data_IF_824673267946
#
_entry.id   IF_824673267946
#
_cell.length_a   1.000
_cell.length_b   1.000
_cell.length_c   1.000
_cell.angle_alpha   90.00
_cell.angle_beta   90.00
_cell.angle_gamma   90.00
#
_symmetry.space_group_name_H-M   'P 1'
#
loop_
_entity.id
_entity.type
_entity.pdbx_description
1 polymer ?
#
# COMPACT_ATOMS: atom_id res chain seq x y z
N UNK A 1 -14.08 -4.63 11.73
CA UNK A 1 -13.44 -5.46 12.86
C UNK A 1 -12.79 -6.67 12.55
N UNK A 2 -11.80 -6.78 12.92
CA UNK A 2 -10.39 -7.83 12.40
C UNK A 2 -10.45 -8.07 14.01
N UNK A 3 -11.06 -9.45 14.62
CA UNK A 3 -10.87 -10.00 15.98
C UNK A 3 -11.14 -8.59 17.22
N UNK A 4 -12.49 -8.10 16.93
CA UNK A 4 -12.87 -6.94 17.71
C UNK A 4 -12.04 -5.82 17.39
N UNK A 5 -11.08 -5.74 17.01
CA UNK A 5 -10.38 -4.13 16.64
C UNK A 5 -10.18 -3.77 15.19
N UNK A 6 -10.71 -2.59 14.98
CA UNK A 6 -10.84 -1.80 13.52
C UNK A 6 -9.95 -2.29 12.78
N UNK A 7 -9.43 -2.81 11.25
CA UNK A 7 -8.19 -3.34 10.74
C UNK A 7 -7.24 -2.22 10.88
N UNK A 8 -7.73 -0.64 10.82
CA UNK A 8 -6.52 0.26 11.21
C UNK A 8 -5.99 0.05 12.27
N UNK A 9 -6.44 -0.24 12.96
CA UNK A 9 -5.33 -0.71 14.60
C UNK A 9 -3.97 -1.57 13.74
N UNK A 10 -4.70 -3.10 13.30
CA UNK A 10 -3.28 -3.56 12.87
C UNK A 10 -2.76 -3.14 12.03
N UNK A 11 -3.07 -2.43 11.02
CA UNK A 11 -2.27 -1.57 9.60
C UNK A 11 -1.18 -0.50 10.83
N UNK A 12 -1.44 0.49 11.88
CA UNK A 12 -0.82 1.12 12.76
C UNK A 12 0.10 0.63 13.76
N UNK A 13 -0.16 -0.80 14.33
CA UNK A 13 0.55 -1.73 15.00
C UNK A 13 2.13 -2.05 14.04
N UNK A 14 1.47 -2.49 13.29
CA UNK A 14 2.84 -3.19 12.23
C UNK A 14 3.63 -2.08 11.80
N UNK A 15 3.30 -0.93 11.15
CA UNK A 15 3.89 0.55 10.86
C UNK A 15 4.98 1.15 12.33
N UNK A 16 4.50 0.71 13.52
CA UNK A 16 5.34 0.82 14.57
C UNK A 16 6.25 -0.05 15.15
N UNK A 17 5.87 -1.04 14.69
CA UNK A 17 6.43 -2.11 14.76
C UNK A 17 7.54 -2.55 14.16
N UNK A 18 7.73 -2.03 12.33
CA UNK A 18 8.56 -1.33 11.46
C UNK A 18 9.61 -1.01 12.29
N UNK A 19 9.03 0.20 12.79
CA UNK A 19 10.18 1.45 13.22
C UNK A 19 9.89 2.86 12.60
N UNK A 20 8.74 2.99 12.01
CA UNK A 20 8.01 4.30 11.74
C UNK A 20 7.49 5.47 12.89
N UNK A 21 8.02 6.06 13.35
CA UNK A 21 7.48 6.42 14.46
C UNK A 21 6.61 8.06 14.30
N UNK A 22 7.11 8.98 12.83
CA UNK A 22 5.83 9.70 12.91
C UNK A 22 4.76 8.95 11.92
N UNK A 23 3.12 8.85 11.84
CA UNK A 23 1.76 8.42 10.94
C UNK A 23 1.15 9.49 10.68
N UNK A 24 1.03 9.55 9.80
CA UNK A 24 -0.14 10.15 9.05
C UNK A 24 -1.30 9.54 8.70
N UNK A 25 -2.67 9.56 9.15
CA UNK A 25 -3.60 8.93 8.98
C UNK A 25 -4.31 9.28 7.38
N UNK A 26 -4.74 9.19 6.11
CA UNK A 26 -5.89 9.62 5.69
C UNK A 26 -7.19 8.98 5.67
N UNK A 27 -7.66 10.05 6.06
CA UNK A 27 -9.43 9.42 6.41
C UNK A 27 -10.86 10.35 5.46
N UNK A 28 -11.42 9.80 5.24
CA UNK A 28 -12.42 10.20 4.50
C UNK A 28 -13.79 9.80 4.40
N UNK A 29 -14.76 9.12 4.17
CA UNK A 29 -16.26 8.52 4.23
C UNK A 29 -16.02 8.10 6.00
N UNK A 30 -16.99 9.10 6.98
CA UNK A 30 -16.87 9.10 8.58
C UNK A 30 -15.61 9.28 9.21
N UNK A 31 -15.05 10.36 8.38
CA UNK A 31 -13.62 10.32 9.43
C UNK A 31 -13.60 10.88 10.32
N UNK A 32 -14.60 11.25 11.26
CA UNK A 32 -15.24 11.46 12.53
C UNK A 32 -15.04 10.15 13.30
N UNK A 33 -15.53 9.01 13.21
CA UNK A 33 -15.39 7.74 13.14
C UNK A 33 -14.13 7.25 13.95
N UNK A 34 -12.95 7.10 12.42
CA UNK A 34 -12.27 6.92 11.99
C UNK A 34 -11.14 7.55 13.21
N UNK A 35 -10.98 8.84 13.33
CA UNK A 35 -10.37 9.57 13.93
C UNK A 35 -10.41 9.96 15.36
N UNK A 36 -11.46 9.68 15.95
CA UNK A 36 -12.11 9.48 17.18
C UNK A 36 -10.93 7.55 17.86
N UNK A 37 -10.41 6.99 16.56
CA UNK A 37 -9.96 5.73 17.22
C UNK A 37 -8.15 5.70 17.20
N UNK A 38 -7.79 6.84 16.45
CA UNK A 38 -6.08 6.90 16.21
C UNK A 38 -5.50 7.14 17.61
N UNK A 39 -4.11 6.58 17.84
CA UNK A 39 -3.67 6.31 18.92
C UNK A 39 -3.21 8.20 18.78
N UNK A 40 -2.64 8.43 20.44
CA UNK A 40 -1.84 9.85 20.37
C UNK A 40 -0.94 10.12 19.60
N UNK A 41 -0.29 10.66 18.84
CA UNK A 41 0.55 11.06 18.07
C UNK A 41 0.48 11.23 16.80
N UNK A 42 -1.13 10.13 16.32
CA UNK A 42 -1.26 10.12 14.62
C UNK A 42 -1.82 11.53 14.22
N UNK A 43 -0.89 12.14 13.33
CA UNK A 43 -1.29 12.92 12.86
C UNK A 43 -3.06 12.27 12.05
N UNK A 44 -3.84 13.24 11.11
CA UNK A 44 -4.79 13.02 10.42
C UNK A 44 -4.61 13.99 9.20
N UNK A 45 -4.85 13.46 7.54
CA UNK A 45 -5.18 14.65 6.64
C UNK A 45 -6.69 14.05 6.01
N UNK A 46 -7.90 15.19 6.15
CA UNK A 46 -8.67 14.84 5.33
C UNK A 46 -9.13 14.54 3.93
N UNK A 47 -9.45 13.66 3.16
CA UNK A 47 -9.83 13.63 2.11
C UNK A 47 -11.36 13.43 1.92
N UNK A 48 -11.54 15.04 0.96
CA UNK A 48 -13.39 15.30 0.30
C UNK A 48 -12.70 16.32 -0.77
N UNK A 49 -12.98 15.96 -1.80
CA UNK A 49 -14.12 14.58 -2.25
C UNK A 49 -13.11 13.51 -2.34
N UNK A 50 -13.51 12.32 -2.67
CA UNK A 50 -12.49 11.05 -2.83
C UNK A 50 -12.59 11.23 -4.06
N UNK A 51 -11.27 10.99 -4.50
CA UNK A 51 -10.98 10.75 -6.13
C UNK A 51 -9.74 10.01 -6.51
N UNK A 52 -9.60 9.07 -5.45
CA UNK A 52 -8.41 8.21 -5.60
C UNK A 52 -7.23 8.05 -4.74
N UNK A 53 -6.58 6.92 -4.65
CA UNK A 53 -5.39 6.82 -3.71
C UNK A 53 -4.21 7.78 -4.11
N UNK A 54 -3.99 7.95 -4.68
CA UNK A 54 -2.68 9.33 -5.38
C UNK A 54 -3.81 10.46 -4.71
N UNK A 55 -4.86 10.78 -4.77
CA UNK A 55 -5.07 12.05 -3.99
C UNK A 55 -5.16 12.08 -2.48
N UNK A 56 -5.80 10.56 -2.22
CA UNK A 56 -5.48 11.04 -0.60
C UNK A 56 -4.24 11.22 -0.50
N UNK A 57 -3.00 10.38 -0.86
CA UNK A 57 -1.53 11.03 -0.29
C UNK A 57 -1.43 12.16 -0.60
N UNK A 58 -2.10 13.13 -2.47
CA UNK A 58 -2.25 14.94 -2.21
C UNK A 58 -2.80 14.94 -0.99
N UNK A 59 -3.66 14.98 0.40
CA UNK A 59 -4.58 15.30 0.89
C UNK A 59 -3.29 15.31 1.85
N UNK A 60 -2.38 14.36 2.09
CA UNK A 60 -0.90 14.44 3.16
C UNK A 60 -0.03 15.35 2.83
N UNK A 61 -0.06 15.67 2.11
CA UNK A 61 1.57 16.91 1.03
C UNK A 61 1.94 17.10 2.51
N UNK A 62 1.63 18.32 3.40
CA UNK A 62 2.13 19.03 4.39
C UNK A 62 3.22 17.98 4.96
N UNK A 63 2.24 16.83 5.49
CA UNK A 63 2.97 15.74 6.17
C UNK A 63 4.24 15.11 5.24
N UNK A 64 3.90 14.65 3.88
CA UNK A 64 5.15 14.14 2.81
C UNK A 64 6.74 15.46 2.80
N UNK A 65 5.88 17.07 2.88
CA UNK A 65 6.80 17.44 2.61
C UNK A 65 7.78 18.01 3.82
N UNK A 66 6.95 17.42 5.08
CA UNK A 66 8.37 17.68 6.53
C UNK A 66 8.93 16.52 6.25
N UNK A 67 8.58 15.52 5.08
CA UNK A 67 9.24 13.90 5.18
C UNK A 67 10.07 14.04 4.13
N UNK A 68 10.40 14.87 3.34
CA UNK A 68 10.71 15.19 1.83
C UNK A 68 12.02 14.37 1.47
N UNK A 69 12.81 14.75 2.46
CA UNK A 69 14.59 13.97 2.60
C UNK A 69 14.54 12.45 3.66
N UNK A 70 13.48 12.04 3.65
CA UNK A 70 13.18 10.16 4.53
C UNK A 70 12.77 9.66 3.52
N UNK A 71 12.19 8.30 3.70
CA UNK A 71 11.68 7.45 2.88
C UNK A 71 10.40 7.32 3.79
N UNK A 72 8.98 7.29 2.38
CA UNK A 72 8.09 7.35 2.85
C UNK A 72 7.14 6.31 2.73
N UNK A 73 6.72 5.37 4.03
CA UNK A 73 6.29 4.19 3.71
C UNK A 73 4.65 4.37 3.46
N UNK A 74 3.89 4.00 2.46
CA UNK A 74 2.45 4.12 2.03
C UNK A 74 2.00 2.82 2.37
N UNK A 75 0.57 2.77 2.93
CA UNK A 75 -0.40 1.22 3.06
C UNK A 75 -1.50 2.06 3.08
N UNK A 76 -2.33 0.95 2.47
CA UNK A 76 -3.80 0.54 2.64
C UNK A 76 -4.25 0.30 3.90
N UNK A 77 -5.50 1.31 4.90
CA UNK A 77 -6.08 0.89 5.77
C UNK A 77 -6.63 -0.22 6.09
N UNK A 78 -6.85 -1.08 5.13
CA UNK A 78 -7.57 -2.29 5.02
C UNK A 78 -7.19 -3.60 4.81
N UNK A 79 -5.70 -3.84 4.60
CA UNK A 79 -4.65 -4.64 4.92
C UNK A 79 -4.03 -4.45 6.03
N UNK A 80 -5.16 -5.72 7.13
CA UNK A 80 -4.16 -5.79 8.32
C UNK A 80 -3.54 -7.06 8.56
N UNK A 81 -3.50 -7.96 7.35
CA UNK A 81 -2.14 -9.05 7.62
C UNK A 81 -1.12 -8.39 7.39
N UNK A 82 -0.66 -6.97 7.05
CA UNK A 82 0.53 -6.78 6.75
C UNK A 82 1.28 -6.72 7.73
N UNK A 83 2.61 -7.30 8.16
CA UNK A 83 3.64 -7.39 9.23
C UNK A 83 4.80 -6.32 9.23
N UNK A 84 5.46 -6.01 10.20
CA UNK A 84 6.63 -5.38 9.88
C UNK A 84 7.73 -5.95 9.64
N UNK A 85 8.09 -7.26 9.63
CA UNK A 85 9.23 -8.44 8.87
C UNK A 85 8.78 -7.78 7.95
N UNK A 86 7.68 -8.06 7.08
CA UNK A 86 7.78 -7.89 5.30
C UNK A 86 8.13 -6.24 5.10
N UNK A 87 7.46 -5.73 5.98
CA UNK A 87 7.28 -3.95 5.86
C UNK A 87 9.29 -3.85 5.63
N UNK A 88 9.85 -4.09 6.88
CA UNK A 88 11.24 -4.26 6.84
C UNK A 88 12.19 -5.04 5.87
N UNK A 89 11.80 -5.80 5.25
CA UNK A 89 12.62 -6.86 4.19
C UNK A 89 12.49 -6.00 2.65
N UNK A 90 11.18 -5.40 2.55
CA UNK A 90 10.74 -4.72 1.57
C UNK A 90 11.68 -3.01 1.65
N UNK A 91 11.72 -2.45 2.77
CA UNK A 91 12.73 -1.54 3.22
C UNK A 91 14.16 -1.63 2.88
N UNK A 92 14.63 -2.66 3.35
CA UNK A 92 16.21 -2.99 3.62
C UNK A 92 16.05 -3.23 1.42
N UNK A 93 14.95 -4.14 0.83
CA UNK A 93 14.90 -4.00 -1.01
C UNK A 93 15.58 -2.70 -1.02
N UNK A 94 14.49 -1.64 -0.66
CA UNK A 94 14.34 -0.45 -1.33
C UNK A 94 15.75 0.07 -1.12
N UNK A 95 16.75 0.26 -0.13
CA UNK A 95 17.92 0.72 0.24
C UNK A 95 18.84 0.39 -0.23
N UNK A 96 19.10 -0.97 -0.48
CA UNK A 96 19.80 -1.84 -1.47
C UNK A 96 20.04 -1.49 -2.88
N UNK A 97 19.24 -0.88 -3.68
CA UNK A 97 18.65 -0.90 -4.85
C UNK A 97 18.75 0.60 -5.04
N UNK A 98 19.18 1.49 -3.97
CA UNK A 98 18.54 2.79 -3.98
C UNK A 98 16.87 3.30 -5.08
N UNK A 99 16.29 2.84 -4.83
CA UNK A 99 15.27 2.69 -5.87
C UNK A 99 14.25 4.36 -5.15
N UNK A 100 13.59 4.85 -6.22
CA UNK A 100 12.66 5.71 -5.66
C UNK A 100 11.41 5.35 -5.61
N UNK A 101 11.23 4.58 -5.69
CA UNK A 101 9.97 3.71 -5.29
C UNK A 101 9.90 1.95 -5.18
N UNK A 102 9.74 1.17 -4.06
CA UNK A 102 9.51 0.14 -3.93
C UNK A 102 8.43 -0.38 -3.60
N UNK A 103 7.53 -0.85 -4.50
CA UNK A 103 6.32 -1.86 -4.29
C UNK A 103 6.38 -3.25 -3.60
N UNK A 104 4.89 -3.21 -2.87
CA UNK A 104 5.15 -4.65 -2.15
C UNK A 104 4.13 -5.87 -2.90
N UNK A 105 4.18 -6.59 -3.08
CA UNK A 105 3.93 -7.34 -4.28
C UNK A 105 4.10 -8.73 -3.87
N UNK A 106 2.77 -9.23 -4.28
CA UNK A 106 2.58 -11.07 -4.11
C UNK A 106 2.16 -12.11 -5.53
N UNK A 107 2.63 -13.40 -5.49
CA UNK A 107 2.13 -13.96 -6.16
C UNK A 107 0.42 -14.54 -5.69
N UNK A 108 -0.53 -14.33 -6.25
CA UNK A 108 -1.57 -14.63 -5.94
C UNK A 108 -2.78 -15.59 -6.90
N UNK A 109 -3.34 -16.66 -6.70
CA UNK A 109 -4.11 -17.28 -7.66
C UNK A 109 -5.44 -16.06 -8.00
N UNK A 110 -6.13 -15.72 -7.50
CA UNK A 110 -6.97 -14.67 -7.28
C UNK A 110 -7.01 -13.48 -7.23
N UNK A 111 -6.61 -12.75 -8.71
CA UNK A 111 -6.45 -11.53 -8.43
C UNK A 111 -7.69 -10.08 -9.26
N UNK A 112 -8.67 -10.83 -8.93
CA UNK A 112 -10.21 -10.24 -8.97
C UNK A 112 -10.15 -8.61 -8.21
N UNK A 113 -10.12 -7.70 -9.18
CA UNK A 113 -10.26 -6.46 -8.04
C UNK A 113 -8.88 -5.99 -7.40
N UNK A 114 -7.85 -6.39 -8.11
CA UNK A 114 -6.87 -6.21 -6.98
C UNK A 114 -5.79 -5.67 -8.63
N UNK A 115 -4.98 -4.52 -8.37
CA UNK A 115 -3.67 -4.13 -9.64
C UNK A 115 -2.73 -5.02 -10.01
N UNK A 116 -2.66 -5.34 -11.40
CA UNK A 116 -1.43 -5.90 -11.73
C UNK A 116 -0.25 -5.68 -11.75
N UNK A 117 0.68 -6.47 -11.49
CA UNK A 117 2.30 -5.92 -11.22
C UNK A 117 2.56 -6.24 -13.18
N UNK A 118 2.89 -5.42 -13.97
CA UNK A 118 3.25 -5.58 -15.39
C UNK A 118 4.91 -5.70 -15.71
N UNK A 119 5.28 -6.73 -15.66
CA UNK A 119 7.10 -6.41 -16.53
C UNK A 119 7.25 -6.86 -17.86
N UNK A 120 8.30 -6.33 -18.65
CA UNK A 120 8.55 -7.11 -19.44
C UNK A 120 9.19 -8.25 -19.81
N UNK A 121 9.97 -8.77 -21.22
CA UNK A 121 9.93 -9.86 -21.23
C UNK A 121 11.07 -10.23 -20.65
N UNK A 122 12.22 -9.29 -20.14
CA UNK A 122 13.61 -9.10 -19.25
C UNK A 122 12.94 -9.40 -17.99
N UNK A 123 12.39 -9.49 -17.29
CA UNK A 123 11.05 -9.10 -15.96
C UNK A 123 11.64 -7.65 -15.48
N UNK A 124 11.36 -6.72 -16.18
CA UNK A 124 11.85 -5.54 -15.73
C UNK A 124 10.74 -4.83 -15.18
N UNK A 125 10.07 -4.06 -13.96
CA UNK A 125 8.84 -3.26 -13.94
C UNK A 125 8.41 -2.08 -14.84
N UNK A 126 7.26 -2.75 -15.49
CA UNK A 126 6.68 -1.10 -16.77
C UNK A 126 5.82 -0.30 -15.99
N UNK A 127 5.07 -1.31 -15.26
CA UNK A 127 3.25 -0.06 -14.11
C UNK A 127 2.98 -1.24 -13.78
N UNK A 128 1.97 -0.91 -12.89
CA UNK A 128 0.90 -1.14 -12.58
C UNK A 128 -0.37 -1.20 -13.32
N UNK A 129 -0.83 -2.34 -13.60
CA UNK A 129 -2.32 -2.09 -14.18
C UNK A 129 -3.73 -2.23 -13.50
N UNK A 130 -4.22 -1.17 -13.04
CA UNK A 130 -5.20 -1.47 -12.07
C UNK A 130 -6.48 -2.94 -12.80
N UNK A 131 -7.25 -3.30 -11.81
CA UNK A 131 -8.09 -4.27 -12.52
C UNK A 131 -9.29 -3.67 -13.27
N UNK A 132 -9.72 -2.70 -13.24
CA UNK A 132 -10.91 -2.02 -13.80
C UNK A 132 -10.23 -1.31 -15.65
N UNK A 133 -8.55 -1.15 -15.56
CA UNK A 133 -8.29 -0.89 -16.92
C UNK A 133 -8.04 -1.74 -17.51
N UNK A 134 -7.07 -3.58 -16.44
CA UNK A 134 -6.55 -4.38 -17.73
C UNK A 134 -7.28 -4.73 -18.69
N UNK A 135 -6.52 -5.35 -19.64
CA UNK A 135 -7.32 -6.27 -20.31
C UNK A 135 -7.38 -7.23 -20.65
N UNK A 136 -7.55 -8.42 -21.34
CA UNK A 136 -7.70 -9.83 -20.83
C UNK A 136 -6.61 -10.77 -20.41
N UNK A 137 -5.55 -10.05 -21.44
CA UNK A 137 -4.10 -10.43 -20.74
C UNK A 137 -3.55 -10.11 -19.71
N UNK A 138 -3.57 -8.48 -19.40
CA UNK A 138 -3.13 -8.29 -18.26
C UNK A 138 -3.75 -8.60 -17.01
N UNK A 139 -5.51 -9.15 -17.05
CA UNK A 139 -5.63 -10.12 -15.98
C UNK A 139 -5.06 -11.19 -15.74
N UNK A 140 -4.43 -11.75 -16.48
CA UNK A 140 -3.84 -12.70 -16.38
C UNK A 140 -2.56 -13.32 -15.47
N UNK A 141 -2.09 -11.97 -15.42
CA UNK A 141 -0.79 -11.95 -14.26
C UNK A 141 -0.83 -11.98 -13.02
N UNK A 142 -0.62 -12.89 -12.31
CA UNK A 142 -0.83 -13.29 -11.18
C UNK A 142 0.14 -12.16 -10.23
N UNK A 143 1.10 -11.67 -10.35
CA UNK A 143 1.77 -10.95 -9.44
C UNK A 143 1.08 -9.92 -9.65
N UNK A 144 0.74 -9.28 -8.04
CA UNK A 144 -0.65 -8.36 -7.56
C UNK A 144 -0.23 -7.48 -6.73
N UNK A 145 -0.26 -6.33 -6.77
CA UNK A 145 0.20 -4.74 -6.01
C UNK A 145 -0.56 -5.25 -4.66
N UNK A 146 -0.07 -5.35 -3.66
CA UNK A 146 -0.25 -5.54 -1.93
C UNK A 146 -0.48 -3.97 -1.91
N UNK A 147 -0.44 -2.55 -2.35
CA UNK A 147 -1.05 -1.68 -2.00
C UNK A 147 0.15 -1.13 -1.43
N UNK A 148 1.56 -1.49 -0.60
CA UNK A 148 1.84 -0.93 -0.27
C UNK A 148 3.34 -0.99 -1.06
N UNK A 149 3.93 0.47 -0.88
CA UNK A 149 5.35 1.33 -1.16
C UNK A 149 5.91 1.80 0.07
N UNK A 150 7.58 2.11 -0.62
CA UNK A 150 8.42 2.78 -0.01
C UNK A 150 8.56 3.40 -1.34
N UNK A 151 8.72 4.96 -0.61
CA UNK A 151 9.03 6.15 -1.49
C UNK A 151 10.22 6.79 -1.07
N UNK A 152 10.92 7.21 -1.71
CA UNK A 152 12.11 8.77 -1.71
C UNK A 152 10.73 9.79 -1.43
N UNK A 153 11.27 10.27 -0.24
CA UNK A 153 10.27 11.72 -0.16
C UNK A 153 9.78 12.36 -1.37
N UNK A 154 11.35 13.22 -1.56
CA UNK A 154 11.57 14.13 -2.59
C UNK A 154 10.93 13.42 -4.00
N UNK A 155 10.95 12.25 -4.56
CA UNK A 155 10.33 11.20 -5.67
C UNK A 155 8.66 11.13 -5.89
N UNK A 156 8.42 10.86 -4.04
CA UNK A 156 6.66 11.23 -3.92
C UNK A 156 6.20 12.51 -4.38
N UNK A 157 7.03 13.43 -3.74
CA UNK A 157 6.02 14.78 -4.06
C UNK A 157 6.42 14.83 -5.71
N UNK A 158 7.33 14.47 -6.15
CA UNK A 158 7.50 14.66 -7.60
C UNK A 158 6.45 14.05 -8.43
N UNK A 159 6.01 12.27 -8.29
CA UNK A 159 5.26 11.61 -8.63
C UNK A 159 3.72 12.18 -8.50
N UNK A 160 3.28 13.05 -7.29
CA UNK A 160 2.05 13.42 -7.06
C UNK A 160 1.85 14.73 -7.83
N UNK A 161 2.96 15.50 -8.08
CA UNK A 161 2.49 16.87 -8.73
C UNK A 161 2.28 15.88 -10.58
N UNK A 162 2.92 15.33 -10.21
CA UNK A 162 2.20 14.47 -11.99
C UNK A 162 1.42 13.00 -12.15
N UNK A 163 0.88 13.03 -11.35
CA UNK A 163 -0.66 12.08 -11.17
C UNK A 163 -1.30 12.47 -12.10
N UNK A 164 -2.31 11.84 -12.77
CA UNK A 164 -3.66 12.36 -13.47
C UNK A 164 -4.63 11.41 -13.20
N UNK A 165 -5.90 12.21 -13.76
CA UNK A 165 -7.38 11.42 -13.55
C UNK A 165 -7.73 10.69 -14.89
N UNK A 166 -6.71 10.52 -15.78
CA UNK A 166 -7.09 10.06 -17.18
C UNK A 166 -7.20 8.24 -17.24
N UNK A 167 -8.07 7.96 -16.85
CA UNK A 167 -8.29 6.45 -16.45
C UNK A 167 -9.86 6.08 -16.44
N UNK A 168 -10.15 4.90 -16.47
CA UNK A 168 -11.65 4.62 -16.34
C UNK A 168 -12.22 5.18 -15.28
N UNK A 169 -11.88 5.01 -14.14
CA UNK A 169 -12.57 5.96 -13.23
C UNK A 169 -12.34 7.32 -12.63
N UNK A 170 -11.62 7.95 -13.51
CA UNK A 170 -11.86 9.55 -13.41
C UNK A 170 -10.70 9.71 -11.68
N UNK A 171 -10.27 8.90 -11.62
CA UNK A 171 -9.62 9.06 -10.09
C UNK A 171 -8.21 9.33 -10.10
N UNK A 172 -7.07 9.44 -9.27
CA UNK A 172 -6.12 9.88 -9.01
C UNK A 172 -5.39 8.61 -8.61
N UNK A 173 -4.36 7.70 -9.09
CA UNK A 173 -4.03 6.57 -9.32
C UNK A 173 -2.95 6.42 -8.36
N UNK A 174 -2.10 5.95 -7.06
CA UNK A 174 -0.92 6.22 -6.52
C UNK A 174 -0.47 5.38 -7.54
N UNK A 175 -0.74 4.29 -7.88
CA UNK A 175 -0.16 3.25 -8.52
C UNK A 175 0.65 3.85 -9.97
N UNK A 176 -0.06 4.76 -10.60
CA UNK A 176 0.43 5.52 -11.91
C UNK A 176 2.45 6.60 -11.42
N UNK A 177 2.68 6.20 -10.09
CA UNK A 177 3.70 7.08 -9.44
C UNK A 177 4.86 6.14 -10.10
N UNK A 178 4.60 4.84 -10.32
CA UNK A 178 6.00 3.52 -10.85
C UNK A 178 6.24 4.20 -12.02
N UNK A 179 5.39 4.17 -13.32
CA UNK A 179 5.42 4.78 -14.24
C UNK A 179 5.66 5.75 -15.04
N UNK A 180 5.70 7.32 -13.95
CA UNK A 180 6.19 8.53 -13.75
C UNK A 180 7.39 8.59 -13.87
N UNK A 181 7.84 7.74 -12.60
CA UNK A 181 8.94 7.46 -11.68
C UNK A 181 10.55 6.82 -12.97
N UNK A 182 10.08 5.73 -13.25
CA UNK A 182 10.35 5.21 -14.30
C UNK A 182 10.60 6.30 -15.72
N UNK A 183 9.56 6.46 -15.76
CA UNK A 183 9.74 7.71 -17.47
C UNK A 183 10.95 8.72 -16.85
N UNK A 184 11.09 9.16 -15.42
CA UNK A 184 12.47 10.08 -15.49
C UNK A 184 13.88 9.15 -15.04
N UNK A 185 13.68 8.12 -15.45
CA UNK A 185 15.06 7.25 -15.56
C UNK A 185 15.86 6.64 -13.73
N UNK A 186 14.37 6.95 -13.01
CA UNK A 186 14.63 6.30 -11.68
C UNK A 186 14.74 5.34 -11.48
N UNK A 187 15.25 4.71 -10.58
CA UNK A 187 15.45 3.03 -10.14
C UNK A 187 14.09 2.56 -9.54
N UNK A 188 13.24 1.84 -9.72
CA UNK A 188 12.13 1.21 -9.49
C UNK A 188 11.96 -0.68 -8.85
N UNK A 189 11.62 -0.88 -7.95
CA UNK A 189 11.48 -2.13 -7.82
C UNK A 189 10.59 -2.52 -7.14
N UNK A 190 9.99 -4.20 -7.28
CA UNK A 190 9.00 -4.64 -6.10
C UNK A 190 9.46 -5.94 -5.61
N UNK A 191 9.38 -5.90 -4.14
CA UNK A 191 9.63 -6.66 -3.36
C UNK A 191 8.36 -7.91 -3.50
N UNK A 192 8.82 -8.57 -3.57
CA UNK A 192 8.01 -10.14 -3.80
C UNK A 192 7.46 -10.81 -2.31
N UNK A 193 6.45 -10.73 -1.83
CA UNK A 193 6.79 -11.02 -0.51
C UNK A 193 6.23 -12.68 -0.93
N UNK A 194 7.27 -13.37 0.33
CA UNK A 194 6.79 -14.83 0.19
C UNK A 194 5.14 -14.93 0.69
N UNK A 195 5.12 -13.91 1.97
CA UNK A 195 3.79 -14.80 2.61
C UNK A 195 2.94 -14.17 1.67
N UNK A 196 2.13 -14.62 0.74
CA UNK A 196 1.07 -14.12 0.12
C UNK A 196 -0.10 -13.73 1.05
N UNK A 197 -0.60 -14.24 2.05
CA UNK A 197 -1.51 -13.42 3.19
C UNK A 197 -1.37 -12.02 3.75
N UNK A 198 -0.21 -12.11 3.91
CA UNK A 198 -0.24 -10.18 4.29
C UNK A 198 -0.25 -9.29 3.14
N UNK A 199 -0.72 -9.67 1.85
CA UNK A 199 -1.15 -8.54 0.95
C UNK A 199 -2.98 -8.20 0.77
N UNK A 200 -3.78 -9.20 1.62
CA UNK A 200 -4.52 -9.94 1.70
C UNK A 200 -5.50 -8.65 2.23
N UNK A 201 -6.37 -7.86 1.78
CA UNK A 201 -7.63 -7.22 2.08
C UNK A 201 -8.77 -7.40 1.70
N UNK A 202 -9.34 -6.30 2.68
CA UNK A 202 -11.20 -6.41 3.05
C UNK A 202 -11.93 -5.53 2.14
N UNK A 203 -12.60 -5.77 1.27
CA UNK A 203 -13.68 -4.79 0.61
C UNK A 203 -15.29 -5.27 0.62
N UNK A 204 -15.22 -6.87 1.12
CA UNK A 204 -16.60 -7.16 1.81
C UNK A 204 -16.38 -8.01 2.36
N UNK A 205 -17.37 -8.14 3.12
CA UNK A 205 -18.21 -9.35 4.39
C UNK A 205 -17.27 -10.51 4.58
N UNK A 206 -17.04 -11.48 2.93
CA UNK A 206 -16.39 -12.48 2.60
C UNK A 206 -14.93 -12.54 2.83
N UNK A 207 -14.09 -11.36 2.25
CA UNK A 207 -13.16 -10.97 2.57
C UNK A 207 -12.72 -10.69 3.83
N UNK A 208 -13.57 -10.05 4.71
CA UNK A 208 -13.30 -9.91 5.98
C UNK A 208 -13.65 -11.05 6.82
N UNK A 209 -14.25 -11.87 6.49
CA UNK A 209 -14.03 -13.26 7.52
C UNK A 209 -13.14 -14.14 7.39
N UNK A 210 -12.22 -13.69 5.81
CA UNK A 210 -11.05 -14.62 5.77
C UNK A 210 -10.38 -13.94 6.56
N UNK A 211 -10.02 -12.81 6.25
CA UNK A 211 -8.67 -11.93 7.38
C UNK A 211 -8.94 -12.32 8.95
N UNK A 212 -10.70 -12.26 9.29
CA UNK A 212 -10.45 -12.75 10.84
C UNK A 212 -9.96 -14.40 11.13
N UNK A 213 -10.12 -15.12 9.86
CA UNK A 213 -9.39 -16.73 10.52
C UNK A 213 -8.35 -16.91 10.14
N UNK A 214 -7.82 -15.81 9.22
CA UNK A 214 -5.65 -16.40 9.44
C UNK A 214 -5.52 -15.40 10.30
N UNK A 215 -6.16 -14.23 11.03
CA UNK A 215 -5.65 -13.67 11.74
C UNK A 215 -5.58 -14.24 13.21
N UNK A 216 -6.61 -14.98 13.35
CA UNK A 216 -6.53 -16.10 14.52
C UNK A 216 -5.84 -17.50 14.45
N UNK A 217 -5.63 -17.87 13.53
CA UNK A 217 -4.53 -18.79 13.13
C UNK A 217 -3.62 -18.25 13.44
N UNK A 218 -3.08 -17.26 12.83
CA UNK A 218 -1.49 -16.53 13.30
C UNK A 218 -1.15 -16.22 14.89
N UNK A 219 -2.65 -15.68 15.60
CA UNK A 219 -2.25 -15.40 16.81
C UNK A 219 -1.92 -16.81 17.66
N UNK A 220 -2.98 -18.11 17.14
CA UNK A 220 -2.54 -18.69 17.96
C UNK A 220 -1.90 -19.57 17.85
N UNK A 221 -0.81 -20.01 16.55
CA UNK A 221 0.38 -20.50 16.28
C UNK A 221 1.42 -19.55 17.29
N UNK A 222 1.29 -18.79 17.05
CA UNK A 222 2.69 -17.98 17.97
C UNK A 222 2.44 -18.17 19.56
N UNK A 223 1.43 -18.11 19.82
CA UNK A 223 1.09 -18.62 21.60
C UNK A 223 1.26 -20.14 21.69
N UNK A 224 1.66 -21.30 20.77
CA UNK A 224 1.68 -22.23 20.28
C UNK A 224 3.13 -22.52 20.56
N UNK A 225 4.25 -21.80 19.87
CA UNK A 225 5.20 -22.01 19.66
C UNK A 225 6.40 -21.00 20.99
N UNK A 226 5.46 -20.63 21.96
CA UNK A 226 6.14 -20.03 23.04
C UNK A 226 5.74 -20.99 24.35
#
# INVERSE_FOLDING_TARGET
EVLFEPMLYYVIKAVKEAGCEEICVVTGYKHEIVEAYLPEGVESAYQNPQLGTGHAVMCARSFVEKHRDDDILILNGDGPLMDAGTINCAYDYHKENANAITLISAIVEDTNGIGHVKRDENGRLLCIVEHKDANEEEKKINESNAGTYWFAGNDLLYALDNITNNNAQNEYYLTDSLAILLGQGKNAGAYVCENNESVLGANDRKQLNILNNIMRRNINDAHMLN
#
